data_IF_790839292237
#
_entry.id   IF_790839292237
#
_cell.length_a   1.000
_cell.length_b   1.000
_cell.length_c   1.000
_cell.angle_alpha   90.00
_cell.angle_beta   90.00
_cell.angle_gamma   90.00
#
_symmetry.space_group_name_H-M   'P 1'
#
loop_
_entity.id
_entity.type
_entity.pdbx_description
1 polymer ?
#
# COMPACT_ATOMS: atom_id res chain seq x y z
N UNK A 1 -30.45 36.66 10.60
CA UNK A 1 -28.77 36.80 11.46
C UNK A 1 -28.19 35.15 10.38
N UNK A 2 -29.02 34.09 10.95
CA UNK A 2 -28.36 33.15 9.93
C UNK A 2 -28.28 32.63 8.79
N UNK A 3 -28.83 32.77 7.92
CA UNK A 3 -29.38 33.27 6.64
C UNK A 3 -27.76 33.65 5.93
N UNK A 4 -27.38 35.20 6.44
CA UNK A 4 -26.07 35.83 6.06
C UNK A 4 -25.25 34.97 6.05
N UNK A 5 -25.10 34.52 7.45
CA UNK A 5 -23.66 33.40 7.63
C UNK A 5 -23.80 32.09 6.42
N UNK A 6 -24.88 31.73 6.28
CA UNK A 6 -24.59 30.67 5.49
C UNK A 6 -24.68 31.16 4.28
N UNK A 7 -24.74 32.14 3.72
CA UNK A 7 -24.02 32.57 2.27
C UNK A 7 -22.81 32.63 2.28
N UNK A 8 -21.93 33.62 3.18
CA UNK A 8 -20.71 33.89 3.17
C UNK A 8 -19.96 32.84 3.90
N UNK A 9 -20.50 31.82 4.32
CA UNK A 9 -19.76 30.30 4.10
C UNK A 9 -20.06 29.61 3.11
N UNK A 10 -20.52 29.87 2.37
CA UNK A 10 -20.90 28.99 0.73
C UNK A 10 -19.70 29.72 0.05
N UNK A 11 -19.92 30.81 0.29
CA UNK A 11 -19.04 31.64 -0.62
C UNK A 11 -17.02 31.59 -0.64
N UNK A 12 -17.14 31.49 0.77
CA UNK A 12 -15.48 31.19 0.95
C UNK A 12 -15.22 30.04 0.80
N UNK A 13 -16.36 29.10 0.95
CA UNK A 13 -15.93 27.54 0.40
C UNK A 13 -15.85 27.51 -0.80
N UNK A 14 -16.28 28.22 -1.80
CA UNK A 14 -16.40 28.13 -3.08
C UNK A 14 -14.71 28.62 -3.91
N UNK A 15 -14.18 29.50 -2.52
CA UNK A 15 -12.46 29.77 -2.97
C UNK A 15 -10.98 28.77 -2.25
N UNK A 16 -12.26 27.47 -1.68
CA UNK A 16 -10.87 26.52 -0.83
C UNK A 16 -10.25 25.55 -2.15
N UNK A 17 -8.94 26.08 -1.62
CA UNK A 17 -7.74 25.07 -2.48
C UNK A 17 -7.87 23.86 -2.10
N UNK A 18 -8.09 22.63 -2.93
CA UNK A 18 -8.11 21.52 -2.70
C UNK A 18 -7.39 20.90 -3.59
N UNK A 19 -6.62 19.40 -3.00
CA UNK A 19 -5.47 18.49 -3.50
C UNK A 19 -6.24 17.43 -4.22
N UNK A 20 -6.10 17.08 -5.42
CA UNK A 20 -6.56 16.06 -6.03
C UNK A 20 -5.56 14.95 -6.37
N UNK A 21 -5.53 13.83 -5.97
CA UNK A 21 -4.74 12.61 -6.30
C UNK A 21 -5.33 11.80 -6.97
N UNK A 22 -4.71 11.33 -8.23
CA UNK A 22 -5.48 10.61 -9.04
C UNK A 22 -3.86 9.52 -9.88
N UNK A 23 -4.06 8.92 -10.11
CA UNK A 23 -3.00 8.08 -11.01
C UNK A 23 -2.99 8.06 -12.44
N UNK A 24 -4.16 8.13 -13.03
CA UNK A 24 -4.13 8.35 -14.75
C UNK A 24 -3.94 9.83 -15.23
N UNK A 25 -3.24 10.04 -15.92
CA UNK A 25 -2.79 11.50 -16.31
C UNK A 25 -4.55 11.64 -17.33
N UNK A 26 -4.84 10.85 -17.95
CA UNK A 26 -5.96 11.29 -18.97
C UNK A 26 -7.19 11.45 -18.32
N UNK A 27 -6.91 11.13 -17.20
CA UNK A 27 -8.06 11.24 -16.44
C UNK A 27 -8.27 12.55 -15.55
N UNK A 28 -7.39 13.11 -15.14
CA UNK A 28 -6.96 14.11 -14.04
C UNK A 28 -7.41 15.54 -15.10
N UNK A 29 -7.77 15.56 -15.72
CA UNK A 29 -8.72 17.06 -16.54
C UNK A 29 -9.66 16.77 -16.31
N UNK A 30 -10.66 15.85 -16.97
CA UNK A 30 -11.88 15.85 -16.50
C UNK A 30 -12.44 15.46 -14.74
N UNK A 31 -11.55 15.16 -13.97
CA UNK A 31 -11.50 15.63 -12.98
C UNK A 31 -11.89 16.78 -12.08
N UNK A 32 -10.39 17.34 -12.26
CA UNK A 32 -10.08 18.98 -12.05
C UNK A 32 -10.99 19.52 -12.25
N UNK A 33 -12.16 19.64 -13.74
CA UNK A 33 -13.08 20.31 -14.48
C UNK A 33 -14.09 20.31 -13.44
N UNK A 34 -14.61 19.03 -12.79
CA UNK A 34 -15.70 18.68 -11.91
C UNK A 34 -15.27 19.69 -10.85
N UNK A 35 -14.11 19.98 -9.88
CA UNK A 35 -14.35 20.37 -8.79
C UNK A 35 -14.08 22.15 -9.41
N UNK A 36 -13.13 22.73 -10.41
CA UNK A 36 -13.11 23.95 -10.83
C UNK A 36 -14.54 24.26 -10.95
N UNK A 37 -15.55 23.54 -11.85
CA UNK A 37 -16.97 24.11 -12.14
C UNK A 37 -17.72 24.04 -10.72
N UNK A 38 -17.39 23.60 -9.49
CA UNK A 38 -17.91 23.50 -8.71
C UNK A 38 -17.45 24.97 -7.84
N UNK A 39 -16.29 25.24 -8.19
CA UNK A 39 -15.88 26.60 -7.44
C UNK A 39 -14.57 26.45 -6.73
N UNK A 40 -13.61 25.34 -6.73
CA UNK A 40 -12.95 25.15 -6.16
C UNK A 40 -11.39 25.38 -6.88
N UNK A 41 -10.41 26.06 -6.18
CA UNK A 41 -9.11 25.62 -6.84
C UNK A 41 -8.40 24.61 -6.19
N UNK A 42 -8.28 23.85 -7.83
CA UNK A 42 -7.52 22.81 -7.85
C UNK A 42 -5.85 22.41 -7.90
N UNK A 43 -5.87 21.76 -6.93
CA UNK A 43 -4.05 21.37 -7.41
C UNK A 43 -3.84 20.10 -7.53
N UNK A 44 -3.53 19.38 -8.74
CA UNK A 44 -3.69 17.92 -9.00
C UNK A 44 -2.45 18.07 -9.51
N UNK A 45 -1.46 18.25 -9.26
CA UNK A 45 0.21 17.49 -9.25
C UNK A 45 0.79 16.87 -8.68
N UNK A 46 0.94 15.79 -9.39
CA UNK A 46 1.53 14.47 -8.30
C UNK A 46 2.86 14.72 -8.60
N UNK A 47 3.95 14.88 -6.96
CA UNK A 47 5.12 15.08 -7.31
C UNK A 47 5.50 13.66 -6.43
N UNK A 48 6.81 13.00 -6.98
CA UNK A 48 7.21 11.90 -6.48
C UNK A 48 7.64 11.74 -5.07
N UNK A 49 7.60 10.51 -4.19
CA UNK A 49 7.94 10.47 -2.72
C UNK A 49 7.46 11.35 -1.88
N UNK A 50 8.86 12.18 -1.66
CA UNK A 50 8.63 13.42 -0.43
C UNK A 50 8.13 14.61 -0.74
N UNK A 51 8.12 14.68 -2.27
CA UNK A 51 7.88 16.14 -2.52
C UNK A 51 6.24 16.98 -2.01
N UNK A 52 5.17 15.58 -2.56
CA UNK A 52 4.09 15.82 -2.44
C UNK A 52 3.37 16.26 -0.79
N UNK A 53 4.40 16.12 0.10
CA UNK A 53 4.18 16.09 1.77
C UNK A 53 4.96 17.43 1.97
N UNK A 54 6.37 17.84 1.46
CA UNK A 54 6.66 18.90 1.07
C UNK A 54 5.85 20.23 0.69
N UNK A 55 5.27 20.19 -0.21
CA UNK A 55 4.04 21.37 -0.51
C UNK A 55 2.76 21.07 0.29
N UNK A 56 2.15 20.15 0.54
CA UNK A 56 1.08 19.91 1.68
C UNK A 56 2.00 20.71 3.16
N UNK A 57 3.45 20.66 3.32
CA UNK A 57 3.45 21.65 4.78
C UNK A 57 3.53 22.96 4.72
N UNK A 58 3.71 23.58 3.19
CA UNK A 58 3.87 24.62 2.93
C UNK A 58 2.74 25.44 2.84
N UNK A 59 1.96 24.89 1.83
CA UNK A 59 1.08 25.48 1.37
C UNK A 59 -0.64 24.08 1.92
N UNK A 60 -1.23 23.78 2.77
CA UNK A 60 -2.08 22.85 3.08
C UNK A 60 -3.30 23.07 2.28
N UNK A 61 -4.00 22.64 1.76
CA UNK A 61 -5.02 22.49 1.14
C UNK A 61 -6.18 22.08 1.91
N UNK A 62 -7.14 22.85 2.10
CA UNK A 62 -8.52 22.90 2.67
C UNK A 62 -9.13 21.18 3.06
N UNK A 63 -8.95 20.26 2.04
CA UNK A 63 -8.89 18.82 1.71
C UNK A 63 -7.91 17.81 0.51
N UNK A 64 -7.93 16.96 1.10
CA UNK A 64 -7.07 16.31 -0.31
C UNK A 64 -8.12 15.11 -0.29
N UNK A 65 -8.53 15.12 -1.79
CA UNK A 65 -9.56 14.40 -2.58
C UNK A 65 -8.52 12.99 -3.17
N UNK A 66 -8.58 11.69 -2.47
CA UNK A 66 -8.28 10.60 -3.01
C UNK A 66 -9.12 9.85 -4.43
N UNK A 67 -9.03 9.79 -5.55
CA UNK A 67 -9.76 8.61 -6.29
C UNK A 67 -9.40 7.60 -6.35
N UNK A 68 -10.11 6.31 -5.85
CA UNK A 68 -9.92 5.32 -5.46
C UNK A 68 -10.22 4.17 -6.67
N UNK A 69 -10.19 5.00 -8.25
CA UNK A 69 -11.06 3.76 -8.78
C UNK A 69 -9.94 3.69 -9.54
N UNK A 70 -8.48 4.33 -9.51
CA UNK A 70 -6.94 3.87 -10.21
C UNK A 70 -6.35 3.66 -8.72
N UNK A 71 -5.23 2.44 -9.01
CA UNK A 71 -4.49 2.12 -7.59
C UNK A 71 -4.95 2.34 -6.35
N UNK A 72 -5.99 1.57 -5.80
CA UNK A 72 -6.35 2.67 -4.97
C UNK A 72 -5.31 1.72 -3.15
N UNK A 73 -4.23 1.30 -3.77
CA UNK A 73 -3.32 0.67 -2.85
C UNK A 73 -2.66 1.83 -2.44
N UNK A 74 -2.24 2.68 -3.34
CA UNK A 74 -1.31 4.10 -3.60
C UNK A 74 -2.15 5.00 -2.85
N UNK A 75 -3.59 5.47 -3.18
CA UNK A 75 -4.51 6.24 -2.41
C UNK A 75 -4.44 5.82 -1.02
N UNK A 76 -4.68 4.78 -0.59
CA UNK A 76 -4.35 4.07 0.72
C UNK A 76 -3.10 4.18 1.52
N UNK A 77 -2.09 4.36 1.18
CA UNK A 77 -0.92 4.76 1.64
C UNK A 77 -0.19 6.09 1.28
N UNK A 78 -0.55 6.80 0.41
CA UNK A 78 -0.78 8.38 0.57
C UNK A 78 -1.64 8.82 1.89
N UNK A 79 -2.10 8.44 2.12
CA UNK A 79 -3.55 8.52 3.42
C UNK A 79 -2.97 8.45 4.40
N UNK A 80 -2.12 7.04 5.05
CA UNK A 80 -1.51 6.83 5.86
C UNK A 80 -0.11 7.42 6.04
N UNK A 81 0.16 8.27 5.21
CA UNK A 81 1.35 8.88 5.33
C UNK A 81 0.54 10.39 5.83
N UNK A 82 -0.31 10.96 5.18
CA UNK A 82 -0.82 12.50 5.54
C UNK A 82 -1.12 12.38 6.59
N UNK A 83 -1.77 11.63 7.45
CA UNK A 83 -2.20 11.16 8.78
C UNK A 83 -1.15 10.96 10.21
N UNK A 84 -0.05 10.45 9.20
CA UNK A 84 1.36 10.33 10.49
C UNK A 84 2.21 11.89 11.08
N UNK A 85 1.88 12.59 9.84
CA UNK A 85 2.53 13.80 9.86
C UNK A 85 1.91 14.84 10.63
N UNK A 86 2.05 15.85 11.97
CA UNK A 86 1.37 16.45 12.59
C UNK A 86 0.86 17.68 11.80
N UNK A 87 1.56 18.19 10.59
CA UNK A 87 1.73 19.07 10.00
C UNK A 87 0.25 18.79 9.08
N UNK A 88 0.25 17.57 8.96
CA UNK A 88 -1.12 17.09 7.08
C UNK A 88 -2.22 16.67 8.08
N UNK A 89 -2.13 15.81 9.17
CA UNK A 89 -2.78 14.72 9.90
C UNK A 89 -4.38 15.55 10.08
N UNK A 90 -4.73 16.31 10.07
CA UNK A 90 -5.77 17.21 10.28
C UNK A 90 -6.39 17.83 8.84
N UNK A 91 -5.97 17.39 7.95
CA UNK A 91 -6.60 17.76 7.03
C UNK A 91 -7.67 16.61 5.80
N UNK A 92 -9.20 17.49 5.92
CA UNK A 92 -9.80 16.49 5.39
C UNK A 92 -9.63 15.55 4.57
N UNK A 93 -9.63 13.89 4.99
CA UNK A 93 -9.38 13.17 3.57
C UNK A 93 -11.07 12.59 2.53
N UNK A 94 -10.83 13.17 1.83
CA UNK A 94 -11.86 13.24 0.90
C UNK A 94 -11.65 11.74 -0.21
N UNK A 95 -12.01 10.25 -0.05
CA UNK A 95 -11.76 9.25 -0.83
C UNK A 95 -13.38 9.23 -2.15
N UNK A 96 -12.91 9.32 -2.84
CA UNK A 96 -13.51 8.85 -4.31
C UNK A 96 -14.14 7.77 -5.07
N UNK A 97 -14.81 7.36 -5.04
CA UNK A 97 -15.33 6.05 -6.04
C UNK A 97 -14.38 4.57 -5.80
N UNK A 98 -14.32 3.82 -6.71
CA UNK A 98 -12.70 2.72 -6.60
C UNK A 98 -13.88 1.27 -6.09
N UNK A 99 -13.23 -0.02 -6.00
CA UNK A 99 -14.05 -1.23 -6.07
C UNK A 99 -14.55 -1.23 -4.74
N UNK A 100 -15.94 -1.69 -4.29
CA UNK A 100 -16.77 -1.51 -2.71
C UNK A 100 -15.86 -2.54 -1.87
N UNK A 101 -15.71 -3.86 -2.60
CA UNK A 101 -14.49 -4.39 -1.84
C UNK A 101 -13.35 -3.59 -1.04
N UNK A 102 -12.32 -2.78 -1.84
CA UNK A 102 -11.33 -2.68 -1.50
C UNK A 102 -11.72 -1.10 -1.01
N UNK A 103 -12.70 -0.37 -0.93
CA UNK A 103 -12.99 1.18 -0.72
C UNK A 103 -13.22 0.34 0.37
N UNK A 104 -13.86 -0.74 1.34
CA UNK A 104 -14.33 -1.32 2.68
C UNK A 104 -13.12 -1.59 3.43
N UNK A 105 -12.12 -2.25 3.27
CA UNK A 105 -10.74 -1.85 3.68
C UNK A 105 -9.64 -0.52 4.05
N UNK A 106 -10.24 0.37 3.18
CA UNK A 106 -9.81 1.57 3.41
C UNK A 106 -10.91 2.34 4.49
N UNK A 107 -11.94 2.15 4.50
CA UNK A 107 -12.67 2.52 5.64
C UNK A 107 -12.72 2.24 6.81
N UNK A 108 -11.86 1.22 7.19
CA UNK A 108 -12.35 0.70 8.33
C UNK A 108 -10.60 1.13 9.12
N UNK A 109 -9.75 1.46 7.85
CA UNK A 109 -8.32 2.23 8.10
C UNK A 109 -8.65 4.20 8.78
N UNK A 110 -9.42 4.30 7.77
CA UNK A 110 -10.10 5.62 8.13
C UNK A 110 -11.48 6.24 8.25
N UNK A 111 -11.78 5.48 9.21
CA UNK A 111 -13.21 5.80 9.87
C UNK A 111 -13.46 7.56 9.95
N UNK A 112 -12.09 8.27 10.02
CA UNK A 112 -12.64 9.72 10.20
C UNK A 112 -12.81 10.43 8.81
N UNK A 113 -12.49 9.82 7.72
CA UNK A 113 -12.45 9.99 6.25
C UNK A 113 -13.89 10.15 5.91
N UNK A 114 -13.91 11.46 4.86
CA UNK A 114 -15.20 10.97 4.02
C UNK A 114 -15.17 10.11 2.66
N UNK A 115 -16.50 9.69 2.47
CA UNK A 115 -16.40 8.85 1.16
C UNK A 115 -17.33 8.72 0.47
N UNK A 116 -17.59 9.28 -0.98
CA UNK A 116 -18.28 9.75 -1.70
C UNK A 116 -18.10 9.09 -3.45
N UNK A 117 -18.57 9.36 -4.04
CA UNK A 117 -18.73 9.55 -5.77
C UNK A 117 -18.63 10.71 -6.13
N UNK A 118 -18.07 11.11 -7.61
CA UNK A 118 -18.10 12.16 -8.27
C UNK A 118 -18.81 13.42 -8.37
N UNK A 119 -20.51 12.20 -8.70
CA UNK A 119 -21.21 13.00 -8.52
C UNK A 119 -22.16 13.63 -7.48
N UNK A 120 -21.25 13.56 -6.31
CA UNK A 120 -21.74 13.92 -4.91
C UNK A 120 -20.61 14.81 -4.20
N UNK A 121 -19.54 14.83 -4.80
CA UNK A 121 -18.06 15.50 -4.41
C UNK A 121 -18.51 16.73 -3.95
N UNK A 122 -19.03 17.66 -4.34
CA UNK A 122 -19.24 19.18 -3.84
C UNK A 122 -19.90 19.38 -2.83
N UNK A 123 -20.97 18.03 -2.17
CA UNK A 123 -22.18 18.09 -1.27
C UNK A 123 -20.67 17.42 0.02
N UNK A 124 -20.23 16.84 -0.29
CA UNK A 124 -19.34 16.06 0.45
C UNK A 124 -18.04 17.04 1.32
N UNK A 125 -17.37 17.58 -0.15
CA UNK A 125 -16.31 18.58 0.18
C UNK A 125 -17.03 19.81 1.24
N UNK A 126 -18.08 20.66 0.96
CA UNK A 126 -18.80 21.38 2.27
C UNK A 126 -19.23 20.74 3.61
N UNK A 127 -19.21 19.44 3.85
CA UNK A 127 -18.90 18.69 5.19
C UNK A 127 -17.89 18.80 5.17
N UNK A 128 -16.89 18.01 4.30
CA UNK A 128 -15.49 17.82 4.87
C UNK A 128 -14.89 19.31 5.66
N UNK A 129 -15.29 20.71 4.96
CA UNK A 129 -14.95 21.48 5.54
C UNK A 129 -15.03 22.40 6.04
N UNK A 130 -16.63 21.83 7.05
CA UNK A 130 -17.15 22.37 8.00
C UNK A 130 -16.62 21.42 8.92
N UNK A 131 -16.16 20.27 9.21
CA UNK A 131 -16.19 19.23 9.80
C UNK A 131 -14.70 18.84 9.97
N UNK A 132 -13.33 19.70 9.91
CA UNK A 132 -12.09 19.01 9.67
C UNK A 132 -11.96 17.97 11.06
N UNK A 133 -10.98 17.02 11.18
CA UNK A 133 -11.02 16.16 11.47
C UNK A 133 -9.84 16.47 13.02
N UNK A 134 -10.46 16.47 14.70
CA UNK A 134 -9.89 17.15 15.25
C UNK A 134 -8.95 16.24 16.03
N UNK A 135 -9.37 15.02 16.17
CA UNK A 135 -8.63 13.97 16.62
C UNK A 135 -8.23 12.72 15.39
N UNK A 136 -7.40 13.03 14.25
CA UNK A 136 -7.81 11.93 13.25
C UNK A 136 -7.26 10.60 13.36
N UNK A 137 -7.33 9.35 13.15
CA UNK A 137 -7.00 7.80 13.48
C UNK A 137 -5.67 7.85 12.74
N UNK A 138 -4.31 8.06 13.33
CA UNK A 138 -3.04 7.60 13.38
C UNK A 138 -2.51 6.57 13.54
N UNK A 139 -2.27 5.40 12.42
CA UNK A 139 -2.16 4.04 12.66
C UNK A 139 0.00 4.64 12.44
N UNK A 140 0.88 3.65 13.38
CA UNK A 140 1.79 3.46 14.07
C UNK A 140 2.43 2.88 12.46
N UNK A 141 2.08 2.35 11.81
CA UNK A 141 3.11 1.79 10.53
C UNK A 141 2.21 2.09 9.53
N UNK A 142 3.02 3.02 8.08
CA UNK A 142 2.20 2.65 7.24
C UNK A 142 1.89 1.74 6.02
N UNK A 143 2.53 0.49 6.92
CA UNK A 143 1.87 -0.63 6.49
C UNK A 143 0.54 -1.77 7.00
N UNK A 144 -0.34 -0.50 7.90
CA UNK A 144 -1.57 -0.49 9.00
C UNK A 144 -2.39 -1.11 7.80
N UNK A 145 -2.23 -0.68 6.61
CA UNK A 145 -3.41 -1.23 5.49
C UNK A 145 -3.20 -2.78 4.61
N UNK A 146 -2.54 -3.46 5.39
CA UNK A 146 -2.02 -4.55 5.00
C UNK A 146 -1.83 -5.30 6.94
N UNK A 147 -2.36 -4.86 7.88
CA UNK A 147 -2.74 -5.19 8.97
C UNK A 147 -4.06 -5.41 8.92
N UNK A 148 -4.23 -6.82 9.15
CA UNK A 148 -5.50 -7.21 9.50
C UNK A 148 -5.60 -8.51 8.03
N UNK A 149 -4.68 -8.06 6.92
CA UNK A 149 -5.00 -9.43 5.79
C UNK A 149 -3.81 -10.68 6.65
N UNK A 150 -5.42 -11.43 6.77
CA UNK A 150 -3.91 -13.27 6.47
C UNK A 150 -3.11 -13.24 5.59
N UNK A 151 -1.84 -14.15 6.46
CA UNK A 151 -0.41 -14.22 6.03
C UNK A 151 -0.99 -14.45 4.48
N UNK A 152 -1.37 -15.50 4.54
CA UNK A 152 -2.23 -16.40 2.99
C UNK A 152 -2.25 -15.50 1.86
N UNK A 153 -3.00 -14.39 2.48
CA UNK A 153 -3.57 -13.34 1.01
C UNK A 153 -1.72 -12.67 0.50
N UNK A 154 -1.13 -12.18 2.18
CA UNK A 154 -0.03 -11.28 1.58
C UNK A 154 0.89 -12.20 0.97
N UNK A 155 0.94 -13.56 1.06
CA UNK A 155 2.21 -14.20 0.82
C UNK A 155 1.64 -14.43 -0.82
N UNK A 156 -0.12 -14.90 -1.24
CA UNK A 156 -0.18 -14.98 -2.21
C UNK A 156 -0.50 -16.57 -2.11
N UNK A 157 -0.95 -17.11 -1.39
CA UNK A 157 -1.09 -18.47 -0.80
C UNK A 157 -2.87 -18.39 -1.56
N UNK A 158 -2.99 -19.06 -2.88
CA UNK A 158 -4.12 -19.63 -3.21
C UNK A 158 -4.68 -20.83 -2.89
N UNK A 159 -6.29 -21.40 -2.83
CA UNK A 159 -6.67 -22.74 -3.01
C UNK A 159 -5.98 -23.90 -4.08
N UNK A 160 -5.25 -24.95 -3.63
CA UNK A 160 -5.17 -26.02 -3.93
C UNK A 160 -3.73 -26.07 -4.51
N UNK A 161 -3.12 -24.78 -3.82
CA UNK A 161 -1.56 -24.89 -4.11
C UNK A 161 -0.46 -25.35 -3.86
N UNK A 162 0.81 -26.04 -4.17
CA UNK A 162 1.59 -26.41 -3.21
C UNK A 162 2.41 -25.60 -2.73
N UNK A 163 2.86 -25.52 -1.81
CA UNK A 163 3.99 -23.83 -1.14
C UNK A 163 5.01 -24.49 -0.30
N UNK A 164 6.11 -24.33 -0.80
CA UNK A 164 7.47 -25.20 -0.39
C UNK A 164 7.65 -24.11 0.63
N UNK A 165 8.63 -24.01 1.81
CA UNK A 165 8.56 -23.98 2.74
C UNK A 165 10.15 -24.51 3.20
N UNK A 166 11.43 -23.29 2.98
CA UNK A 166 12.70 -23.79 2.78
C UNK A 166 13.50 -23.03 4.14
N UNK A 167 13.68 -23.94 4.96
CA UNK A 167 14.45 -22.98 6.19
C UNK A 167 13.63 -22.34 6.98
N UNK A 168 12.44 -22.65 7.07
CA UNK A 168 11.40 -21.93 7.78
C UNK A 168 11.27 -21.97 9.24
N UNK A 169 11.49 -21.11 9.98
CA UNK A 169 11.23 -21.05 11.56
C UNK A 169 10.37 -22.29 12.10
N UNK A 170 10.33 -23.03 13.10
CA UNK A 170 9.26 -24.01 13.62
C UNK A 170 7.88 -23.68 13.49
N UNK A 171 7.77 -22.40 13.69
CA UNK A 171 6.31 -21.80 14.42
C UNK A 171 5.78 -21.04 12.99
N UNK A 172 6.46 -20.96 12.02
CA UNK A 172 5.75 -20.16 10.88
C UNK A 172 5.10 -20.51 10.28
N UNK A 173 4.29 -22.29 10.05
CA UNK A 173 3.02 -22.79 9.72
C UNK A 173 1.84 -22.14 10.37
N UNK A 174 2.14 -21.99 12.09
CA UNK A 174 1.27 -21.82 13.18
C UNK A 174 1.00 -19.94 12.76
N UNK A 175 1.76 -19.19 12.01
CA UNK A 175 1.28 -17.72 11.59
C UNK A 175 0.67 -17.72 9.99
N UNK A 176 0.37 -18.96 8.97
CA UNK A 176 -0.19 -19.14 8.21
C UNK A 176 -1.97 -19.57 8.64
N UNK A 177 -2.52 -19.51 9.89
CA UNK A 177 -3.51 -19.38 10.38
C UNK A 177 -4.54 -20.33 9.42
N UNK A 178 -5.28 -20.13 9.25
CA UNK A 178 -6.41 -20.81 8.31
C UNK A 178 -5.82 -20.99 6.95
N UNK A 179 -4.99 -21.87 6.43
CA UNK A 179 -4.82 -22.19 4.88
C UNK A 179 -6.03 -22.01 4.14
N UNK A 180 -6.35 -21.67 2.33
CA UNK A 180 -7.19 -22.08 1.92
C UNK A 180 -7.32 -23.57 1.68
N UNK A 181 -8.43 -23.95 1.19
CA UNK A 181 -8.79 -25.46 0.69
C UNK A 181 -8.22 -25.66 -0.38
N UNK A 182 -7.25 -26.96 -0.21
CA UNK A 182 -6.43 -27.97 -1.11
C UNK A 182 -5.14 -27.34 -0.68
N UNK A 183 -4.76 -26.54 0.15
CA UNK A 183 -3.03 -26.15 -0.03
C UNK A 183 -2.60 -27.32 0.94
N UNK A 184 -1.37 -27.72 0.06
CA UNK A 184 -0.53 -28.68 0.61
C UNK A 184 0.73 -27.79 0.78
N UNK A 185 1.27 -28.14 2.57
CA UNK A 185 2.68 -27.26 2.35
C UNK A 185 3.55 -28.68 2.58
N UNK A 186 4.73 -27.96 1.75
CA UNK A 186 6.03 -29.07 1.54
C UNK A 186 7.54 -28.41 2.52
N UNK A 187 8.23 -29.31 3.24
CA UNK A 187 9.35 -28.43 4.10
C UNK A 187 10.62 -28.45 2.81
N UNK A 188 10.77 -28.99 1.62
CA UNK A 188 11.68 -29.28 0.68
C UNK A 188 11.47 -29.20 -0.31
N UNK A 189 12.65 -28.71 -1.30
CA UNK A 189 12.55 -28.27 -2.67
C UNK A 189 11.72 -28.98 -3.52
N UNK A 190 10.99 -28.88 -4.14
CA UNK A 190 10.06 -29.81 -5.21
C UNK A 190 9.93 -28.81 -6.39
N UNK A 191 9.74 -29.16 -7.23
CA UNK A 191 9.42 -29.02 -9.01
C UNK A 191 8.31 -28.83 -9.15
N UNK A 192 7.07 -29.47 -7.91
CA UNK A 192 5.59 -29.25 -7.49
C UNK A 192 5.00 -28.06 -7.12
N UNK A 193 6.41 -27.51 -6.65
CA UNK A 193 6.20 -26.24 -5.44
C UNK A 193 5.16 -24.77 -6.89
N UNK A 194 4.08 -24.68 -6.66
CA UNK A 194 3.57 -23.58 -7.01
C UNK A 194 3.74 -22.13 -6.77
N UNK A 195 4.36 -21.92 -5.27
CA UNK A 195 5.16 -20.95 -4.55
C UNK A 195 6.30 -21.58 -3.71
N UNK A 196 7.27 -21.37 -3.26
CA UNK A 196 8.57 -21.00 -2.35
C UNK A 196 8.70 -20.09 -1.34
N UNK A 197 8.74 -19.88 -0.59
CA UNK A 197 9.28 -19.11 0.94
C UNK A 197 10.61 -19.49 1.44
N UNK A 198 11.86 -19.26 0.98
CA UNK A 198 13.10 -19.19 1.38
C UNK A 198 13.43 -18.57 2.48
N UNK A 199 13.64 -18.87 3.70
CA UNK A 199 14.21 -17.84 5.11
C UNK A 199 15.52 -18.11 5.10
N UNK A 200 15.89 -16.42 5.03
CA UNK A 200 17.78 -16.58 4.77
C UNK A 200 18.30 -15.76 6.26
N UNK A 201 18.85 -16.28 6.89
CA UNK A 201 19.43 -15.58 8.24
C UNK A 201 20.83 -15.04 8.14
N UNK A 202 21.71 -15.34 6.78
CA UNK A 202 22.60 -14.42 6.38
C UNK A 202 23.04 -13.90 5.27
N UNK A 203 24.03 -13.40 4.77
CA UNK A 203 24.54 -13.25 3.24
C UNK A 203 24.82 -14.28 2.62
N UNK A 204 25.84 -15.11 3.42
CA UNK A 204 26.23 -16.77 2.93
C UNK A 204 25.12 -17.65 2.58
N UNK A 205 24.45 -17.26 3.24
CA UNK A 205 23.31 -18.55 2.92
C UNK A 205 22.30 -18.17 1.71
N UNK A 206 21.99 -16.50 1.58
CA UNK A 206 21.74 -16.28 0.32
C UNK A 206 22.60 -16.85 -0.88
N UNK A 207 24.18 -16.22 -0.44
CA UNK A 207 25.22 -16.91 -2.07
C UNK A 207 25.49 -17.53 -2.23
N UNK A 208 25.12 -18.68 -0.88
CA UNK A 208 25.63 -20.37 -1.23
C UNK A 208 23.65 -21.24 -2.22
N UNK A 209 22.94 -20.77 -1.61
CA UNK A 209 21.60 -21.22 -2.04
C UNK A 209 20.93 -20.62 -3.66
N UNK A 210 21.78 -19.22 -4.00
CA UNK A 210 21.12 -18.12 -5.22
C UNK A 210 20.32 -19.30 -6.13
N UNK A 211 21.46 -20.11 -6.97
CA UNK A 211 21.36 -20.74 -7.62
C UNK A 211 20.40 -21.94 -8.11
N UNK A 212 20.19 -22.60 -6.50
CA UNK A 212 18.61 -23.50 -6.59
C UNK A 212 17.65 -22.34 -6.55
N UNK A 213 18.17 -21.13 -5.63
CA UNK A 213 16.30 -20.43 -5.99
C UNK A 213 16.05 -19.98 -7.56
N UNK A 214 16.78 -19.75 -7.97
CA UNK A 214 16.88 -19.55 -9.37
C UNK A 214 16.38 -20.28 -10.34
N UNK A 215 17.07 -21.75 -10.13
CA UNK A 215 16.16 -23.21 -10.39
C UNK A 215 14.92 -23.39 -9.96
N UNK A 216 14.31 -23.12 -8.89
CA UNK A 216 12.73 -22.94 -8.30
C UNK A 216 12.36 -22.15 -9.11
N UNK A 217 12.83 -20.77 -8.92
CA UNK A 217 12.25 -19.92 -9.96
C UNK A 217 11.36 -20.17 -11.32
N UNK A 218 11.76 -21.18 -11.62
CA UNK A 218 11.04 -21.93 -13.00
C UNK A 218 9.66 -22.51 -13.17
N UNK A 219 9.37 -23.17 -11.84
CA UNK A 219 8.33 -23.53 -11.49
C UNK A 219 7.10 -22.81 -11.29
N UNK A 220 7.71 -21.57 -10.41
CA UNK A 220 7.02 -20.96 -9.30
C UNK A 220 7.73 -20.04 -9.00
N UNK A 221 6.74 -18.62 -8.63
CA UNK A 221 7.61 -17.49 -7.80
C UNK A 221 8.14 -17.79 -6.49
N UNK A 222 9.29 -16.92 -5.96
CA UNK A 222 9.95 -17.51 -4.60
C UNK A 222 9.98 -16.31 -3.90
N UNK A 223 9.78 -16.31 -2.65
CA UNK A 223 9.39 -15.43 -1.66
C UNK A 223 11.57 -15.62 -0.98
N UNK A 224 11.91 -14.52 -0.68
CA UNK A 224 13.27 -14.55 0.17
C UNK A 224 12.89 -13.49 0.89
N UNK A 225 12.37 -14.50 2.43
CA UNK A 225 12.67 -13.98 3.45
C UNK A 225 13.68 -13.71 4.17
N UNK A 226 14.46 -12.55 4.29
CA UNK A 226 15.44 -11.94 5.62
C UNK A 226 14.61 -11.37 7.58
N UNK A 227 15.18 -11.53 8.12
CA UNK A 227 15.21 -10.66 9.34
C UNK A 227 15.45 -9.65 9.31
N UNK A 228 14.29 -8.72 10.11
CA UNK A 228 14.88 -6.94 10.10
C UNK A 228 15.59 -6.87 11.19
N UNK A 229 16.56 -5.69 11.24
CA UNK A 229 17.09 -5.07 11.61
C UNK A 229 16.77 -5.06 13.35
N UNK A 230 15.37 -4.68 12.77
CA UNK A 230 14.82 -4.37 14.32
C UNK A 230 13.95 -5.57 15.29
N UNK A 231 14.11 -6.62 14.57
CA UNK A 231 13.70 -7.58 15.67
C UNK A 231 15.10 -8.02 16.54
N UNK A 232 16.00 -7.29 16.44
CA UNK A 232 17.12 -7.87 17.45
C UNK A 232 18.02 -8.88 17.09
N UNK A 233 17.64 -9.64 15.99
CA UNK A 233 18.79 -11.00 15.51
C UNK A 233 19.60 -10.22 14.72
N UNK A 234 21.07 -10.74 14.94
CA UNK A 234 22.02 -9.98 14.05
C UNK A 234 21.96 -10.92 12.58
N UNK A 235 21.51 -9.83 11.68
CA UNK A 235 22.19 -9.84 10.27
C UNK A 235 22.51 -9.05 9.38
N UNK A 236 22.98 -9.46 8.13
CA UNK A 236 23.79 -9.10 7.35
C UNK A 236 23.06 -8.91 6.01
N UNK A 237 22.08 -8.93 5.60
CA UNK A 237 20.76 -8.82 4.77
C UNK A 237 19.99 -7.82 5.13
N UNK A 238 19.84 -7.13 3.76
CA UNK A 238 18.86 -6.23 4.14
C UNK A 238 18.17 -6.32 2.59
N UNK A 239 17.23 -5.37 2.58
CA UNK A 239 16.17 -5.27 0.89
C UNK A 239 17.21 -5.14 -0.07
N UNK A 240 18.10 -4.27 0.08
CA UNK A 240 18.80 -3.85 -0.81
C UNK A 240 20.05 -5.50 -1.59
N UNK A 241 20.57 -5.50 -0.55
CA UNK A 241 21.55 -6.73 -0.67
C UNK A 241 20.26 -8.36 -1.20
N UNK A 242 19.40 -8.08 -0.78
CA UNK A 242 18.85 -9.42 -1.26
C UNK A 242 17.99 -9.16 -2.94
N UNK A 243 17.85 -8.23 -3.41
CA UNK A 243 17.24 -7.46 -4.61
C UNK A 243 18.42 -7.52 -5.68
N UNK A 244 19.27 -7.39 -4.89
CA UNK A 244 20.89 -7.18 -5.89
C UNK A 244 21.12 -8.45 -6.60
N UNK A 245 21.26 -8.96 -5.23
CA UNK A 245 22.04 -10.45 -5.38
C UNK A 245 20.64 -11.30 -6.43
N UNK A 246 19.35 -11.06 -6.23
CA UNK A 246 18.63 -11.77 -7.49
C UNK A 246 18.53 -10.85 -8.66
N UNK A 247 18.61 -9.84 -9.00
CA UNK A 247 18.39 -9.39 -10.22
C UNK A 247 20.09 -9.55 -10.90
N UNK A 248 21.27 -10.02 -10.46
CA UNK A 248 22.45 -10.22 -10.81
C UNK A 248 21.99 -11.61 -11.11
N UNK A 249 21.25 -12.61 -10.45
CA UNK A 249 21.19 -13.67 -10.32
C UNK A 249 20.23 -14.53 -12.02
N UNK A 250 19.62 -13.37 -12.43
CA UNK A 250 18.29 -13.34 -13.08
C UNK A 250 17.04 -13.52 -12.92
N UNK A 251 17.02 -12.80 -11.72
CA UNK A 251 15.63 -12.58 -11.03
C UNK A 251 14.81 -11.82 -11.19
N UNK A 252 13.41 -11.28 -11.05
CA UNK A 252 13.03 -9.78 -11.09
C UNK A 252 12.03 -9.97 -10.23
N UNK A 253 12.26 -8.94 -9.05
CA UNK A 253 11.10 -8.32 -8.03
C UNK A 253 10.14 -7.41 -8.66
N UNK A 254 9.11 -8.06 -7.97
CA UNK A 254 7.97 -7.69 -8.48
C UNK A 254 6.94 -7.13 -7.00
N UNK A 255 6.81 -7.66 -5.80
CA UNK A 255 6.36 -7.70 -4.35
C UNK A 255 6.95 -7.72 -3.19
N UNK A 256 7.03 -6.48 -2.65
CA UNK A 256 7.74 -6.44 -0.87
C UNK A 256 6.44 -6.76 -0.36
N UNK A 257 6.39 -7.39 0.98
CA UNK A 257 5.49 -7.66 1.95
C UNK A 257 6.49 -7.65 3.17
N UNK A 258 6.19 -7.39 4.28
CA UNK A 258 6.07 -7.73 5.80
C UNK A 258 5.69 -8.65 6.00
N UNK A 259 6.19 -10.21 6.50
CA UNK A 259 5.84 -11.24 6.62
C UNK A 259 4.97 -11.44 8.31
N UNK A 260 5.87 -11.18 9.24
CA UNK A 260 5.68 -11.17 10.58
C UNK A 260 6.40 -9.32 11.17
N UNK A 261 6.81 -9.70 12.18
CA UNK A 261 7.62 -8.66 13.74
C UNK A 261 8.86 -8.89 13.12
N UNK A 262 9.28 -10.44 12.87
CA UNK A 262 11.13 -10.68 12.81
C UNK A 262 11.30 -10.57 11.23
N UNK A 263 10.41 -11.16 10.28
CA UNK A 263 10.47 -11.23 9.10
C UNK A 263 9.95 -10.65 7.35
N UNK A 264 10.81 -10.15 7.31
CA UNK A 264 10.37 -9.36 5.86
C UNK A 264 10.81 -10.01 4.57
N UNK A 265 10.12 -9.89 3.07
CA UNK A 265 10.39 -10.81 1.65
C UNK A 265 9.88 -9.83 1.13
N UNK A 266 11.02 -10.67 -0.34
CA UNK A 266 10.84 -9.68 -1.38
C UNK A 266 10.10 -11.38 -2.84
N UNK A 267 9.49 -10.84 -3.50
CA UNK A 267 8.54 -11.85 -4.09
C UNK A 267 9.22 -11.38 -5.66
N UNK A 268 9.88 -13.01 -6.10
CA UNK A 268 10.62 -13.02 -7.50
C UNK A 268 10.01 -13.85 -8.48
N UNK A 269 10.60 -13.69 -9.56
CA UNK A 269 10.15 -14.68 -10.67
C UNK A 269 11.47 -14.62 -11.65
N UNK A 270 11.33 -15.85 -12.20
CA UNK A 270 12.45 -16.03 -13.34
C UNK A 270 12.43 -14.83 -14.15
N UNK A 271 13.78 -14.34 -14.70
CA UNK A 271 13.51 -13.08 -16.16
C UNK A 271 13.44 -14.14 -17.34
N UNK A 272 12.41 -14.41 -17.89
CA UNK A 272 12.63 -14.37 -19.18
C UNK A 272 13.16 -13.66 -20.19
N UNK A 273 13.84 -14.33 -20.90
CA UNK A 273 14.76 -12.88 -22.23
C UNK A 273 13.67 -13.20 -23.22
N UNK A 274 13.19 -11.92 -23.32
CA UNK A 274 12.18 -11.61 -24.50
C UNK A 274 13.33 -11.87 -25.73
N UNK A 275 12.64 -13.44 -26.73
CA UNK A 275 13.35 -13.58 -27.91
C UNK A 275 13.26 -12.10 -28.77
#
# INVERSE_FOLDING_TARGET
MEIKISHIQKEVNKMAKVKLIHWKAEEVEERQSILEAAGYQVDSTLKDGSGVFKELAIDPPSAIIIDLSRLPSQGRDLALMVRKRKITRNIPLVFVDGDPGKVEGVKDLFPDAWYTTWDQISEVLQKAFANPPADPVVHNSTFAGYAGKPLVGKLGIKPGMTVGLINAPADFETLLQQLPAGVEIVSERSEECDLSIWFLRTRADLESQIADMVQQSHFGPIWLAWQKKKSGQATDLTQQVVRQTGLENGLVDYKISSIDDTWSGLLFRYREKKK
#
